data_IF_527758658517
#
_entry.id   IF_527758658517
#
_cell.length_a   1.000
_cell.length_b   1.000
_cell.length_c   1.000
_cell.angle_alpha   90.00
_cell.angle_beta   90.00
_cell.angle_gamma   90.00
#
_symmetry.space_group_name_H-M   'P 1'
#
loop_
_entity.id
_entity.type
_entity.pdbx_description
1 polymer ?
#
# COMPACT_ATOMS: atom_id res chain seq x y z
N UNK A 1 -14.27 0.43 -7.65
CA UNK A 1 -13.28 0.15 -7.31
C UNK A 1 -12.31 -0.78 -8.63
N UNK A 2 -11.25 0.19 -8.40
CA UNK A 2 -10.22 0.35 -9.64
C UNK A 2 -9.13 -0.41 -8.46
N UNK A 3 -8.40 -1.83 -9.14
CA UNK A 3 -7.39 -2.69 -8.72
C UNK A 3 -6.17 -2.02 -9.48
N UNK A 4 -5.08 -1.57 -8.64
CA UNK A 4 -3.64 -0.79 -9.20
C UNK A 4 -2.88 -2.05 -8.59
N UNK A 5 -3.21 -3.23 -8.04
CA UNK A 5 -2.25 -4.23 -7.31
C UNK A 5 -1.61 -4.97 -8.20
N UNK A 6 -0.48 -5.45 -8.52
CA UNK A 6 0.07 -6.73 -8.48
C UNK A 6 -0.32 -8.09 -8.00
N UNK A 7 -1.28 -8.73 -8.12
CA UNK A 7 -1.77 -10.20 -7.74
C UNK A 7 -2.84 -10.48 -8.10
N UNK A 8 -2.99 -11.92 -8.33
CA UNK A 8 -4.54 -12.27 -9.11
C UNK A 8 -5.74 -11.99 -8.42
N UNK A 9 -6.57 -11.36 -8.94
CA UNK A 9 -7.30 -10.76 -8.14
C UNK A 9 -8.86 -11.56 -8.64
N UNK A 10 -9.04 -12.67 -7.62
CA UNK A 10 -10.20 -13.11 -7.16
C UNK A 10 -11.29 -12.55 -6.98
N UNK A 11 -12.58 -12.76 -8.20
CA UNK A 11 -13.84 -12.55 -8.23
C UNK A 11 -14.47 -13.06 -7.34
N UNK A 12 -14.41 -14.11 -6.75
CA UNK A 12 -15.19 -14.87 -6.02
C UNK A 12 -14.69 -14.24 -4.40
N UNK A 13 -13.81 -14.25 -3.58
CA UNK A 13 -13.15 -13.88 -2.38
C UNK A 13 -13.17 -12.60 -2.52
N UNK A 14 -13.08 -11.78 -3.39
CA UNK A 14 -12.53 -10.59 -3.39
C UNK A 14 -11.50 -9.80 -2.74
N UNK A 15 -10.42 -11.07 -3.42
CA UNK A 15 -9.37 -10.94 -2.59
C UNK A 15 -8.14 -11.13 -3.48
N UNK A 16 -6.89 -10.31 -2.90
CA UNK A 16 -5.56 -10.63 -4.28
C UNK A 16 -4.76 -11.39 -3.51
N UNK A 17 -4.45 -12.58 -4.25
CA UNK A 17 -3.33 -13.66 -4.12
C UNK A 17 -2.08 -13.50 -4.64
N UNK A 18 -0.98 -13.02 -3.99
CA UNK A 18 -0.13 -12.43 -4.55
C UNK A 18 1.28 -13.95 -3.72
N UNK A 19 0.89 -15.25 -3.78
CA UNK A 19 1.63 -16.25 -3.05
C UNK A 19 2.68 -16.24 -3.80
N UNK A 20 2.88 -16.06 -4.80
CA UNK A 20 4.50 -16.52 -5.44
C UNK A 20 5.37 -15.31 -5.30
N UNK A 21 5.99 -15.66 -4.28
CA UNK A 21 7.21 -15.23 -3.94
C UNK A 21 8.18 -15.63 -4.96
N UNK A 22 8.25 -15.06 -6.10
CA UNK A 22 9.50 -15.43 -7.41
C UNK A 22 10.97 -14.66 -6.72
N UNK A 23 10.98 -14.30 -5.97
CA UNK A 23 12.37 -14.04 -5.54
C UNK A 23 13.51 -13.13 -6.26
N UNK A 24 13.15 -12.92 -7.69
CA UNK A 24 13.83 -12.72 -8.66
C UNK A 24 14.57 -11.48 -8.18
N UNK A 25 14.52 -10.19 -7.37
CA UNK A 25 14.91 -9.34 -7.39
C UNK A 25 14.09 -8.29 -7.97
N UNK A 26 13.24 -7.93 -8.67
CA UNK A 26 12.26 -7.22 -9.22
C UNK A 26 11.54 -6.46 -8.83
N UNK A 27 10.81 -6.26 -7.55
CA UNK A 27 10.37 -5.69 -6.94
C UNK A 27 10.38 -4.11 -7.00
N UNK A 28 11.35 -3.82 -7.16
CA UNK A 28 11.63 -2.18 -7.52
C UNK A 28 10.99 -1.95 -8.73
N UNK A 29 11.52 -2.66 -9.70
CA UNK A 29 11.06 -2.13 -11.25
C UNK A 29 9.29 -2.38 -11.43
N UNK A 30 9.04 -3.42 -10.72
CA UNK A 30 7.23 -3.45 -10.98
C UNK A 30 6.61 -2.49 -10.29
N UNK A 31 7.22 -1.94 -9.41
CA UNK A 31 7.07 -0.79 -7.96
C UNK A 31 6.75 0.26 -9.20
N UNK A 32 8.20 0.93 -9.58
CA UNK A 32 8.24 1.84 -11.15
C UNK A 32 7.59 1.83 -11.70
N UNK A 33 7.15 0.36 -12.18
CA UNK A 33 5.79 0.45 -13.63
C UNK A 33 4.52 0.64 -12.98
N UNK A 34 4.34 0.34 -11.89
CA UNK A 34 3.38 1.02 -11.44
C UNK A 34 2.92 2.19 -11.06
N UNK A 35 3.57 2.89 -10.07
CA UNK A 35 4.32 4.57 -10.49
C UNK A 35 3.48 4.95 -11.40
N UNK A 36 4.29 4.70 -12.77
CA UNK A 36 4.21 5.92 -13.70
C UNK A 36 2.81 5.42 -14.57
N UNK A 37 1.89 4.55 -14.06
CA UNK A 37 0.65 4.39 -14.42
C UNK A 37 -0.23 4.95 -13.77
N UNK A 38 -0.14 6.04 -12.70
CA UNK A 38 -0.33 6.63 -11.22
C UNK A 38 -1.48 8.24 -12.19
N UNK A 39 -0.12 8.91 -12.99
CA UNK A 39 -0.54 9.89 -13.75
C UNK A 39 -1.88 9.46 -14.72
N UNK A 40 -1.59 8.98 -15.37
CA UNK A 40 -2.68 8.46 -16.33
C UNK A 40 -4.09 7.73 -15.98
N UNK A 41 -4.20 7.45 -14.63
CA UNK A 41 -5.44 7.04 -13.95
C UNK A 41 -5.91 7.90 -13.69
N UNK A 42 -5.03 9.12 -13.32
CA UNK A 42 -6.06 10.55 -12.69
C UNK A 42 -6.38 11.10 -13.84
N UNK A 43 -5.51 11.39 -15.20
CA UNK A 43 -6.31 11.91 -16.51
C UNK A 43 -7.59 11.27 -16.46
N UNK A 44 -7.47 10.03 -17.04
CA UNK A 44 -8.57 9.26 -16.69
C UNK A 44 -10.01 9.10 -16.25
N UNK A 45 -9.22 9.52 -15.05
CA UNK A 45 -10.79 9.17 -14.03
C UNK A 45 -10.56 10.13 -12.47
N UNK A 46 -10.82 11.35 -13.45
CA UNK A 46 -10.53 12.99 -12.44
C UNK A 46 -11.83 12.79 -11.34
N UNK A 47 -10.94 13.07 -10.35
CA UNK A 47 -11.41 13.37 -8.84
C UNK A 47 -11.85 11.94 -8.67
N UNK A 48 -11.59 10.61 -9.16
CA UNK A 48 -11.84 9.28 -7.99
C UNK A 48 -10.34 9.26 -7.29
N UNK A 49 -10.22 8.56 -6.13
CA UNK A 49 -8.87 8.32 -5.19
C UNK A 49 -8.27 7.12 -5.69
N UNK A 50 -6.95 6.82 -5.30
CA UNK A 50 -6.53 5.84 -5.30
C UNK A 50 -6.02 5.40 -3.38
N UNK A 51 -6.88 4.28 -3.45
CA UNK A 51 -6.19 2.99 -2.41
C UNK A 51 -5.35 2.28 -2.35
N UNK A 52 -4.37 2.64 -1.61
CA UNK A 52 -3.47 1.60 -1.64
C UNK A 52 -2.79 1.08 0.12
N UNK A 53 -2.38 -0.39 -0.30
CA UNK A 53 -2.54 -0.83 0.95
C UNK A 53 -1.56 -1.99 0.38
N UNK A 54 -0.68 -2.55 1.40
CA UNK A 54 -0.31 -4.04 1.25
C UNK A 54 -1.21 -4.61 1.44
N UNK A 55 -0.62 -6.45 0.44
CA UNK A 55 -1.80 -7.72 0.84
C UNK A 55 -1.60 -7.93 2.89
N UNK A 56 0.03 -7.34 2.88
CA UNK A 56 0.39 -7.92 3.93
C UNK A 56 -0.13 -7.33 5.59
N UNK A 57 -0.96 -6.36 5.26
CA UNK A 57 -1.74 -5.00 5.53
C UNK A 57 -2.69 -5.53 6.93
N UNK A 58 -3.32 -6.75 6.51
CA UNK A 58 -4.52 -7.54 6.75
C UNK A 58 -4.70 -8.32 8.57
N UNK A 59 -5.14 -7.86 9.64
CA UNK A 59 -5.44 -8.95 10.47
C UNK A 59 -5.30 -10.45 10.36
N UNK A 60 -6.54 -11.27 9.36
CA UNK A 60 -5.44 -12.53 8.96
C UNK A 60 -4.61 -12.08 8.64
N UNK A 61 -3.82 -11.59 7.69
CA UNK A 61 -2.28 -11.76 7.53
C UNK A 61 -1.61 -11.89 8.79
N UNK A 62 -1.50 -11.08 9.84
CA UNK A 62 -0.70 -10.83 10.76
C UNK A 62 -0.88 -12.28 12.17
N UNK A 63 -2.47 -12.66 11.57
CA UNK A 63 -2.44 -13.97 12.32
C UNK A 63 -1.38 -15.32 12.21
N UNK A 64 -2.02 -15.47 10.82
CA UNK A 64 -1.00 -16.32 9.89
C UNK A 64 0.45 -16.40 10.17
N UNK A 65 0.48 -15.42 10.01
CA UNK A 65 2.42 -14.60 10.01
C UNK A 65 2.55 -14.88 11.63
N UNK A 66 2.10 -14.74 12.54
CA UNK A 66 2.50 -15.21 13.59
C UNK A 66 2.86 -16.51 14.37
N UNK A 67 1.54 -17.39 13.13
CA UNK A 67 1.88 -19.10 13.10
C UNK A 67 2.88 -19.75 12.75
N UNK A 68 3.28 -18.64 11.46
CA UNK A 68 4.54 -19.45 10.53
C UNK A 68 5.60 -18.68 10.87
N UNK A 69 6.13 -17.17 11.55
CA UNK A 69 7.06 -16.79 12.06
C UNK A 69 8.39 -17.59 12.80
N UNK A 70 9.29 -17.56 12.51
CA UNK A 70 10.21 -18.32 13.30
C UNK A 70 11.27 -17.40 14.27
N UNK A 71 11.21 -16.03 14.01
CA UNK A 71 11.58 -15.19 15.08
C UNK A 71 11.23 -13.62 15.17
N UNK A 72 10.76 -13.14 16.68
CA UNK A 72 10.42 -11.98 16.85
C UNK A 72 9.13 -11.48 16.88
N UNK A 73 8.23 -12.36 16.54
CA UNK A 73 7.09 -12.21 16.10
C UNK A 73 5.72 -12.67 17.22
N UNK A 74 6.26 -12.60 18.56
CA UNK A 74 5.49 -12.69 20.13
C UNK A 74 4.57 -11.45 20.15
N UNK A 75 5.01 -10.57 20.29
CA UNK A 75 3.92 -8.99 20.02
C UNK A 75 3.40 -8.81 18.73
N UNK A 76 4.31 -8.65 17.76
CA UNK A 76 3.30 -8.00 16.82
C UNK A 76 4.59 -9.21 15.38
N UNK A 77 3.68 -9.49 14.58
CA UNK A 77 4.26 -10.21 13.24
C UNK A 77 5.31 -9.32 12.65
N UNK A 78 6.55 -9.43 12.58
CA UNK A 78 7.54 -8.59 11.40
C UNK A 78 7.60 -8.59 10.19
N UNK A 79 6.46 -9.62 9.66
CA UNK A 79 6.54 -9.02 8.47
C UNK A 79 5.34 -8.20 8.10
N UNK A 80 4.35 -8.06 8.79
CA UNK A 80 2.96 -7.31 8.63
C UNK A 80 3.40 -5.44 8.09
N UNK A 81 2.81 -5.27 7.40
CA UNK A 81 3.01 -3.23 6.70
C UNK A 81 4.31 -3.56 5.71
N UNK A 82 4.96 -4.86 5.23
CA UNK A 82 6.06 -4.61 5.09
C UNK A 82 6.25 -4.16 3.27
N UNK A 83 4.96 -4.29 2.69
CA UNK A 83 5.04 -3.91 1.32
C UNK A 83 4.14 -2.06 1.30
N UNK A 84 3.30 -1.92 2.11
CA UNK A 84 3.15 -0.36 1.87
C UNK A 84 4.12 0.29 2.65
N UNK A 85 5.39 -0.28 3.47
CA UNK A 85 6.22 0.54 3.74
C UNK A 85 7.61 0.70 2.70
N UNK A 86 6.86 0.22 1.61
CA UNK A 86 7.61 0.60 0.24
C UNK A 86 7.47 1.99 -0.36
N UNK A 87 6.23 2.14 -0.73
CA UNK A 87 5.07 2.75 -1.07
C UNK A 87 5.13 4.08 0.17
N UNK A 88 5.16 3.95 1.32
CA UNK A 88 5.31 4.89 2.03
C UNK A 88 6.52 5.95 2.10
N UNK A 89 7.54 4.88 2.06
CA UNK A 89 9.35 5.60 1.58
C UNK A 89 9.31 6.09 0.20
N UNK A 90 8.53 5.39 -0.46
CA UNK A 90 9.01 6.36 -1.69
C UNK A 90 8.38 7.65 -1.31
N UNK A 91 6.88 8.19 -1.36
CA UNK A 91 6.02 8.84 -0.64
C UNK A 91 6.73 10.09 0.35
N UNK A 92 7.06 9.31 1.45
CA UNK A 92 8.22 10.44 2.24
C UNK A 92 9.08 11.08 1.34
N UNK A 93 9.84 10.36 1.09
CA UNK A 93 11.24 10.71 0.19
C UNK A 93 10.87 11.83 -0.84
N UNK A 94 9.92 11.62 -1.43
CA UNK A 94 9.45 12.84 -2.51
C UNK A 94 8.27 13.61 -1.97
N UNK A 95 7.70 13.68 -0.86
CA UNK A 95 6.55 14.10 -0.49
C UNK A 95 6.55 15.74 -0.75
N UNK A 96 7.16 16.46 -0.37
CA UNK A 96 7.32 18.01 -0.50
C UNK A 96 7.08 18.30 -2.26
N UNK A 97 7.74 17.38 -3.13
CA UNK A 97 7.26 17.54 -4.87
C UNK A 97 5.92 16.87 -4.68
N UNK A 98 5.77 15.89 -4.65
CA UNK A 98 4.51 15.10 -4.86
C UNK A 98 3.08 15.79 -4.25
N UNK A 99 3.30 16.36 -3.10
CA UNK A 99 1.68 17.20 -2.48
C UNK A 99 1.75 18.82 -3.31
N UNK A 100 2.41 18.95 -4.25
CA UNK A 100 2.18 20.14 -5.43
C UNK A 100 1.03 19.52 -5.91
N UNK A 101 0.99 18.03 -6.19
CA UNK A 101 -0.26 18.05 -7.07
C UNK A 101 -1.04 16.77 -6.69
N UNK A 102 -0.81 16.18 -5.45
CA UNK A 102 -1.63 15.11 -4.74
C UNK A 102 -2.36 15.61 -3.51
N UNK A 103 -2.39 14.81 -2.97
CA UNK A 103 -2.79 14.97 -1.28
C UNK A 103 -3.24 13.64 -1.01
N UNK A 104 -2.50 13.21 0.23
CA UNK A 104 -2.43 12.08 0.61
C UNK A 104 -2.99 12.16 2.32
N UNK A 105 -3.83 11.03 2.27
CA UNK A 105 -4.45 10.70 3.56
C UNK A 105 -4.01 9.39 4.40
N UNK A 106 -3.26 8.95 5.28
CA UNK A 106 -3.03 8.07 5.95
C UNK A 106 -4.00 6.84 6.75
N UNK A 107 -4.45 5.79 6.83
CA UNK A 107 -5.44 4.96 7.80
C UNK A 107 -4.87 5.10 8.88
N UNK A 108 -5.40 6.03 9.72
CA UNK A 108 -5.30 5.73 11.44
C UNK A 108 -5.76 4.82 12.01
N UNK A 109 -5.58 3.77 12.51
CA UNK A 109 -5.58 2.36 13.16
C UNK A 109 -6.95 2.42 14.53
N UNK A 110 -5.95 4.15 15.17
CA UNK A 110 -6.60 3.48 16.69
C UNK A 110 -7.77 4.92 16.47
N UNK A 111 -7.97 5.70 15.10
CA UNK A 111 -9.55 5.90 14.88
C UNK A 111 -10.09 5.65 13.71
N UNK A 112 -10.12 4.35 13.74
CA UNK A 112 -10.40 3.69 12.07
C UNK A 112 -10.89 4.76 11.31
N UNK A 113 -10.05 5.41 11.19
CA UNK A 113 -10.59 6.26 9.72
C UNK A 113 -8.84 7.26 8.97
N UNK A 114 -9.12 7.86 7.75
CA UNK A 114 -8.62 8.29 6.79
C UNK A 114 -7.57 9.74 7.51
N UNK A 115 -6.77 10.09 7.94
CA UNK A 115 -6.19 11.43 8.43
C UNK A 115 -5.17 11.98 7.13
N UNK A 116 -5.10 13.47 7.21
CA UNK A 116 -4.03 13.94 6.87
C UNK A 116 -2.50 13.22 6.83
N UNK A 117 -1.62 12.87 5.96
CA UNK A 117 -0.61 11.98 5.81
C UNK A 117 0.78 12.80 6.62
N UNK A 118 0.87 12.65 7.58
CA UNK A 118 2.33 13.07 7.83
C UNK A 118 3.51 11.97 7.61
N UNK A 119 4.07 12.60 6.68
CA UNK A 119 5.44 11.94 6.52
C UNK A 119 6.51 11.23 7.97
N UNK A 120 7.07 10.04 8.09
CA UNK A 120 7.55 9.02 8.88
C UNK A 120 6.98 8.38 9.67
N UNK A 121 5.18 8.61 9.69
CA UNK A 121 4.28 8.29 10.41
C UNK A 121 4.03 6.77 10.11
N UNK A 122 3.57 5.23 10.59
CA UNK A 122 3.51 4.48 10.05
C UNK A 122 2.06 4.22 9.77
N UNK A 123 1.48 4.03 8.65
CA UNK A 123 0.09 3.95 7.62
C UNK A 123 0.30 2.25 7.12
N UNK A 124 -1.01 1.63 7.59
CA UNK A 124 -1.49 0.60 6.92
C UNK A 124 -2.27 0.77 5.38
N UNK A 125 -2.74 1.92 4.98
CA UNK A 125 -3.31 1.89 4.05
C UNK A 125 -2.99 3.90 3.91
N UNK A 126 -2.90 4.22 1.89
CA UNK A 126 -3.01 5.32 2.13
C UNK A 126 -4.09 6.05 0.89
N UNK A 127 -4.88 6.49 1.01
CA UNK A 127 -5.63 7.49 0.13
C UNK A 127 -4.66 8.41 -0.79
N UNK A 128 -5.09 8.50 -1.95
CA UNK A 128 -4.17 9.52 -2.72
C UNK A 128 -5.51 10.40 -3.86
N UNK A 129 -5.75 11.23 -3.31
CA UNK A 129 -6.26 12.48 -4.38
C UNK A 129 -5.45 13.12 -5.23
N UNK A 130 -5.53 13.42 -6.91
CA UNK A 130 -5.54 14.79 -7.27
C UNK A 130 -5.61 15.89 -7.14
N UNK A 131 -4.77 16.63 -6.96
CA UNK A 131 -5.35 18.09 -6.34
C UNK A 131 -6.14 18.59 -7.81
N UNK A 132 -7.20 19.36 -7.85
CA UNK A 132 -8.06 20.07 -9.00
C UNK A 132 -7.43 21.50 -9.51
#
# INVERSE_FOLDING_TARGET
>A
MYNLGFGDYDFETKSISDNESSNNGDMRTVFNTVLNTVPKFFQDNPGFPIYVQGSDSSDLFEEECRISCFKNCDEACKNRNRRIRIYTYFVNKHFAALSKEYLFFGYDEQKETFVEYVPQNNYIAVLVYKKK
#
